data_IF_737363110470
#
_entry.id   IF_737363110470
#
_cell.length_a   1.000
_cell.length_b   1.000
_cell.length_c   1.000
_cell.angle_alpha   90.00
_cell.angle_beta   90.00
_cell.angle_gamma   90.00
#
_symmetry.space_group_name_H-M   'P 1'
#
loop_
_entity.id
_entity.type
_entity.pdbx_description
1 polymer ?
#
# COMPACT_ATOMS: atom_id res chain seq x y z
N UNK A 1 14.49 10.18 2.15
CA UNK A 1 13.08 10.85 1.44
C UNK A 1 13.77 11.35 0.03
N UNK A 2 12.31 11.27 -0.79
CA UNK A 2 12.95 11.94 -2.27
C UNK A 2 12.20 13.50 -2.43
N UNK A 3 11.65 13.49 -1.40
CA UNK A 3 11.04 15.20 -1.47
C UNK A 3 9.90 15.24 -2.19
N UNK A 4 9.32 14.16 -2.96
CA UNK A 4 8.27 14.17 -3.88
C UNK A 4 7.11 13.27 -2.83
N UNK A 5 7.45 12.53 -1.82
CA UNK A 5 6.85 11.92 -0.84
C UNK A 5 6.64 12.54 0.44
N UNK A 6 5.17 12.84 0.95
CA UNK A 6 5.02 13.36 2.15
C UNK A 6 5.77 12.79 3.20
N UNK A 7 6.05 12.95 4.39
CA UNK A 7 6.66 12.28 5.50
C UNK A 7 5.85 11.46 5.92
N UNK A 8 5.94 9.55 6.29
CA UNK A 8 5.35 9.32 6.97
C UNK A 8 5.68 8.21 7.93
N UNK A 9 4.70 7.57 8.46
CA UNK A 9 4.40 7.09 9.78
C UNK A 9 4.21 5.70 9.90
N UNK A 10 5.00 4.43 10.78
CA UNK A 10 4.91 3.33 10.47
C UNK A 10 3.51 3.62 11.47
N UNK A 11 2.32 2.34 10.77
CA UNK A 11 1.22 2.32 11.57
C UNK A 11 1.59 0.52 12.38
N UNK A 12 0.82 0.32 13.89
CA UNK A 12 1.42 -1.10 14.13
C UNK A 12 0.32 -2.12 13.69
N UNK A 13 0.22 -2.87 13.69
CA UNK A 13 -0.25 -4.27 13.02
C UNK A 13 -1.97 -4.00 13.51
N UNK A 14 -1.86 -4.11 15.16
CA UNK A 14 -3.18 -3.96 15.75
C UNK A 14 -4.42 -2.79 15.06
N UNK A 15 -3.64 -1.90 14.81
CA UNK A 15 -4.59 -0.58 14.30
C UNK A 15 -4.76 -0.71 13.00
N UNK A 16 -4.59 -1.26 12.20
CA UNK A 16 -4.73 -1.67 10.69
C UNK A 16 -5.37 -3.05 10.27
N UNK A 17 -5.08 -4.53 10.55
CA UNK A 17 -5.45 -5.57 10.73
C UNK A 17 -6.90 -5.36 10.14
N UNK A 18 -6.71 -5.57 11.81
CA UNK A 18 -8.89 -5.15 11.88
C UNK A 18 -9.52 -4.10 10.89
N UNK A 19 -8.60 -3.16 10.43
CA UNK A 19 -9.47 -2.17 9.52
C UNK A 19 -9.84 -2.90 8.75
N UNK A 20 -8.61 -3.14 8.03
CA UNK A 20 -8.65 -3.93 6.36
C UNK A 20 -9.33 -5.38 6.48
N UNK A 21 -9.51 -5.99 7.99
CA UNK A 21 -10.38 -7.43 7.58
C UNK A 21 -9.40 -8.40 7.45
N UNK A 22 -8.36 -7.91 7.87
CA UNK A 22 -6.80 -9.20 7.41
C UNK A 22 -6.60 -9.62 8.38
N UNK A 23 -6.91 -11.10 8.46
CA UNK A 23 -6.49 -12.46 9.40
C UNK A 23 -4.61 -12.61 9.12
N UNK A 24 -4.51 -12.26 10.79
CA UNK A 24 -3.55 -11.81 10.91
C UNK A 24 -2.44 -13.27 10.59
N UNK A 25 -3.11 -14.42 11.18
CA UNK A 25 -2.00 -15.83 11.27
C UNK A 25 -2.27 -16.25 9.26
N UNK A 26 -2.47 -15.16 8.71
CA UNK A 26 -2.39 -15.46 7.19
C UNK A 26 -1.25 -14.29 6.37
N UNK A 27 -0.70 -13.59 7.66
CA UNK A 27 0.22 -12.81 6.36
C UNK A 27 1.81 -13.17 7.75
N UNK A 28 2.58 -13.64 6.78
CA UNK A 28 4.31 -13.72 7.50
C UNK A 28 4.67 -12.91 8.07
N UNK A 29 4.41 -11.13 7.32
CA UNK A 29 5.17 -9.96 7.08
C UNK A 29 4.73 -9.21 6.55
N UNK A 30 4.32 -7.69 7.59
CA UNK A 30 3.78 -6.56 6.77
C UNK A 30 4.46 -4.90 7.34
N UNK A 31 4.12 -4.51 6.73
CA UNK A 31 4.64 -3.08 6.99
C UNK A 31 3.20 -2.10 6.19
N UNK A 32 2.85 -1.17 7.37
CA UNK A 32 2.32 -0.05 6.18
C UNK A 32 2.58 1.51 6.94
N UNK A 33 2.58 2.57 5.91
CA UNK A 33 2.76 3.32 6.41
C UNK A 33 1.69 4.52 6.07
N UNK A 34 1.51 5.44 6.74
CA UNK A 34 0.32 6.92 6.58
C UNK A 34 1.02 7.49 6.49
N UNK A 35 1.12 8.95 5.96
CA UNK A 35 1.45 10.40 5.56
C UNK A 35 1.32 10.60 7.34
N UNK A 36 2.03 11.71 7.95
CA UNK A 36 2.21 12.14 9.18
C UNK A 36 1.06 13.01 9.65
N UNK A 37 0.53 13.81 8.71
CA UNK A 37 -0.39 14.71 8.03
C UNK A 37 -1.48 14.28 7.59
N UNK A 38 -2.53 13.74 7.82
CA UNK A 38 -3.08 12.90 6.69
C UNK A 38 -4.23 14.21 6.35
N UNK A 39 -4.43 14.72 7.11
CA UNK A 39 -5.12 15.92 6.88
C UNK A 39 -4.44 16.69 5.56
N UNK A 40 -3.29 16.49 5.19
CA UNK A 40 -2.59 17.20 3.66
C UNK A 40 -2.29 16.26 2.83
N UNK A 41 -2.30 15.14 3.38
CA UNK A 41 -1.74 14.35 2.51
C UNK A 41 -2.44 12.90 2.37
N UNK A 42 -2.64 12.01 1.40
CA UNK A 42 -3.21 10.60 1.06
C UNK A 42 -2.10 9.87 0.77
N UNK A 43 -0.63 10.24 1.32
CA UNK A 43 0.64 8.90 1.17
C UNK A 43 0.10 8.13 1.86
N UNK A 44 0.40 6.73 1.04
CA UNK A 44 0.51 5.84 2.30
C UNK A 44 1.25 5.04 1.22
N UNK A 45 2.28 3.74 2.01
CA UNK A 45 2.79 2.37 1.53
C UNK A 45 2.29 1.07 2.13
N UNK A 46 2.45 0.38 1.75
CA UNK A 46 2.09 -1.00 2.51
C UNK A 46 2.61 -1.91 1.52
N UNK A 47 3.08 -2.99 2.07
CA UNK A 47 4.18 -4.15 1.79
C UNK A 47 3.60 -5.35 2.63
N UNK A 48 3.24 -6.17 2.22
CA UNK A 48 2.48 -7.33 2.97
C UNK A 48 3.13 -8.71 2.41
N UNK A 49 3.57 -9.68 3.27
CA UNK A 49 3.91 -11.00 2.50
C UNK A 49 3.15 -11.78 2.95
N UNK A 50 1.62 -12.91 2.53
CA UNK A 50 1.13 -13.90 2.81
C UNK A 50 1.59 -14.87 3.08
N UNK A 51 0.82 -16.18 3.79
CA UNK A 51 1.78 -17.46 4.26
C UNK A 51 1.30 -18.18 2.54
N UNK A 52 0.67 -17.62 1.54
CA UNK A 52 0.41 -18.27 0.51
C UNK A 52 0.02 -17.65 -0.64
N UNK A 53 0.16 -17.42 -1.89
CA UNK A 53 -0.79 -17.21 -3.01
C UNK A 53 -2.27 -17.12 -2.75
N UNK A 54 -3.06 -17.58 -2.44
CA UNK A 54 -4.12 -17.29 -2.42
C UNK A 54 -4.62 -16.31 -1.59
N UNK A 55 -4.03 -15.91 -0.32
CA UNK A 55 -4.23 -15.14 0.81
C UNK A 55 -3.62 -13.38 -0.06
N UNK A 56 -2.67 -13.99 -0.66
CA UNK A 56 -1.97 -12.78 -1.37
C UNK A 56 -3.48 -12.50 -2.57
N UNK A 57 -3.67 -13.03 -3.48
CA UNK A 57 -5.06 -12.45 -3.83
C UNK A 57 -6.18 -11.84 -3.03
N UNK A 58 -6.17 -12.23 -1.53
CA UNK A 58 -7.45 -11.64 -1.22
C UNK A 58 -6.74 -10.57 -0.75
N UNK A 59 -5.76 -10.49 -0.09
CA UNK A 59 -5.11 -8.94 0.07
C UNK A 59 -4.94 -8.16 -1.00
N UNK A 60 -4.79 -8.65 -2.09
CA UNK A 60 -5.15 -7.58 -3.62
C UNK A 60 -6.39 -6.59 -3.87
N UNK A 61 -7.05 -7.89 -3.45
CA UNK A 61 -8.41 -7.42 -3.41
C UNK A 61 -8.64 -6.50 -2.00
N UNK A 62 -8.82 -6.78 -0.99
CA UNK A 62 -8.50 -5.26 0.00
C UNK A 62 -8.01 -4.43 -0.35
N UNK A 63 -7.00 -4.49 -0.56
CA UNK A 63 -5.85 -2.88 -1.18
C UNK A 63 -6.95 -2.35 -2.17
N UNK A 64 -7.39 -2.97 -3.16
CA UNK A 64 -8.24 -2.31 -4.46
C UNK A 64 -9.14 -1.62 -3.89
N UNK A 65 -9.97 -2.45 -3.07
CA UNK A 65 -11.36 -1.70 -2.00
C UNK A 65 -10.70 -0.28 -1.20
N UNK A 66 -9.80 -0.77 -0.24
CA UNK A 66 -9.33 0.68 0.46
C UNK A 66 -8.82 1.65 -0.78
N UNK A 67 -8.11 1.63 -1.43
CA UNK A 67 -7.98 2.74 -2.33
C UNK A 67 -9.02 3.11 -3.17
N UNK A 68 -9.87 2.66 -3.65
CA UNK A 68 -11.17 2.89 -3.56
C UNK A 68 -12.24 4.03 -3.04
N UNK A 69 -11.68 3.43 -1.89
CA UNK A 69 -12.79 3.89 -0.70
C UNK A 69 -12.09 5.31 -0.24
N UNK A 70 -11.09 5.19 -0.34
CA UNK A 70 -9.99 6.75 -0.61
C UNK A 70 -9.98 7.34 -1.77
N UNK A 71 -10.06 7.11 -2.56
CA UNK A 71 -10.44 8.03 -3.78
C UNK A 71 -11.77 8.33 -3.99
N UNK A 72 -12.83 7.99 -3.34
CA UNK A 72 -13.82 8.29 -3.66
C UNK A 72 -14.19 9.83 -2.12
N UNK A 73 -13.38 9.26 -1.15
CA UNK A 73 -13.26 10.65 -0.11
C UNK A 73 -12.76 11.58 -0.70
N UNK A 74 -11.60 11.34 -1.04
CA UNK A 74 -10.72 12.52 -1.68
C UNK A 74 -11.29 13.53 -2.97
N UNK A 75 -12.02 12.41 -3.50
CA UNK A 75 -13.00 13.12 -4.47
C UNK A 75 -14.02 14.66 -3.97
N UNK A 76 -14.46 14.48 -3.43
CA UNK A 76 -15.32 15.70 -2.41
C UNK A 76 -14.41 17.05 -1.99
N UNK A 77 -13.21 16.57 -1.65
CA UNK A 77 -12.44 17.48 -1.22
C UNK A 77 -10.59 18.19 -1.52
N UNK A 78 -10.42 17.22 -2.84
CA UNK A 78 -8.92 17.59 -3.27
C UNK A 78 -9.20 16.58 -4.92
N UNK A 79 -8.84 17.39 -5.36
CA UNK A 79 -8.99 16.83 -7.05
C UNK A 79 -7.72 15.91 -7.09
N UNK A 80 -6.47 17.17 -6.57
CA UNK A 80 -5.43 16.78 -6.76
C UNK A 80 -5.15 15.10 -6.01
N UNK A 81 -5.72 15.11 -4.85
CA UNK A 81 -5.60 13.87 -4.08
C UNK A 81 -6.24 12.67 -4.51
N UNK A 82 -7.07 13.14 -5.27
CA UNK A 82 -8.17 12.23 -5.66
C UNK A 82 -7.51 11.28 -6.85
N UNK A 83 -6.80 11.97 -7.99
CA UNK A 83 -6.24 11.75 -9.07
C UNK A 83 -4.68 10.89 -8.43
N UNK A 84 -3.84 11.47 -7.55
CA UNK A 84 -3.05 10.76 -6.89
C UNK A 84 -3.28 8.89 -6.33
N UNK A 85 -4.38 9.42 -5.71
CA UNK A 85 -4.69 7.72 -5.16
C UNK A 85 -5.37 7.28 -6.23
N UNK A 86 -6.22 7.62 -7.27
CA UNK A 86 -6.89 6.25 -8.06
C UNK A 86 -6.23 6.16 -9.29
N UNK A 87 -4.28 7.10 -9.70
CA UNK A 87 -3.34 6.36 -10.16
C UNK A 87 -2.80 5.10 -9.35
N UNK A 88 -2.58 5.32 -8.49
CA UNK A 88 -2.41 4.09 -7.35
C UNK A 88 -2.20 2.10 -7.56
N UNK A 89 -1.36 1.95 -8.19
CA UNK A 89 -1.24 0.66 -8.81
C UNK A 89 -1.31 -0.50 -7.89
N UNK A 90 -1.70 -1.31 -7.48
CA UNK A 90 -1.64 -2.26 -6.55
C UNK A 90 -0.94 -3.77 -7.41
N UNK A 91 0.24 -3.88 -6.71
CA UNK A 91 0.75 -4.98 -7.30
C UNK A 91 1.34 -6.25 -6.50
N UNK A 92 0.85 -7.38 -7.21
CA UNK A 92 1.56 -8.63 -6.60
C UNK A 92 2.33 -9.33 -7.39
N UNK A 93 3.18 -10.23 -6.49
CA UNK A 93 4.38 -10.92 -6.83
C UNK A 93 4.58 -11.98 -6.31
N UNK A 94 4.38 -13.60 -6.35
CA UNK A 94 4.19 -14.35 -6.11
C UNK A 94 3.03 -14.00 -4.21
N UNK A 95 4.14 -13.93 -3.33
CA UNK A 95 2.87 -14.10 -1.90
C UNK A 95 3.33 -12.37 -1.43
N UNK A 96 3.83 -11.78 -1.91
CA UNK A 96 3.88 -10.28 -2.03
C UNK A 96 2.53 -9.25 -2.33
N UNK A 97 2.05 -8.59 -2.21
CA UNK A 97 1.54 -7.39 -2.31
C UNK A 97 1.68 -6.36 -1.76
N UNK A 98 1.92 -5.16 -2.69
CA UNK A 98 2.37 -3.83 -1.88
C UNK A 98 2.01 -2.58 -3.05
N UNK A 99 1.75 -1.79 -2.76
CA UNK A 99 1.58 -0.43 -3.30
C UNK A 99 1.95 0.96 -2.33
N UNK A 100 2.32 1.87 -3.31
CA UNK A 100 2.33 3.30 -2.77
C UNK A 100 1.97 4.43 -3.47
N UNK A 101 1.21 5.34 -2.44
CA UNK A 101 0.48 6.44 -2.92
C UNK A 101 1.15 7.48 -2.95
N UNK A 102 1.87 8.16 -4.02
CA UNK A 102 2.66 9.38 -3.89
C UNK A 102 2.30 9.95 -5.03
N UNK A 103 2.69 11.12 -5.66
CA UNK A 103 3.33 12.00 -6.92
C UNK A 103 4.21 10.80 -7.55
N UNK A 104 4.98 10.38 -7.09
CA UNK A 104 6.20 9.44 -7.84
C UNK A 104 5.79 8.25 -7.57
N UNK A 105 4.63 7.49 -7.38
CA UNK A 105 4.08 6.06 -7.06
C UNK A 105 4.41 5.50 -8.26
N UNK A 106 4.49 5.68 -9.41
CA UNK A 106 5.23 5.15 -10.78
C UNK A 106 6.23 4.14 -10.35
N UNK A 107 7.27 5.38 -10.47
CA UNK A 107 8.80 5.23 -10.19
C UNK A 107 9.23 4.59 -8.35
N UNK A 108 8.34 4.87 -7.56
CA UNK A 108 8.81 3.85 -6.21
C UNK A 108 7.85 2.73 -6.18
N UNK A 109 6.78 2.27 -7.28
CA UNK A 109 6.25 0.97 -7.74
C UNK A 109 7.34 0.20 -7.83
N UNK A 110 7.98 1.14 -9.27
CA UNK A 110 9.45 0.07 -10.20
C UNK A 110 10.24 -0.19 -9.04
N UNK A 111 10.54 0.65 -8.23
CA UNK A 111 11.68 0.36 -7.10
C UNK A 111 11.54 -0.71 -6.62
N UNK A 112 9.95 -1.03 -5.65
CA UNK A 112 9.48 -2.03 -5.53
C UNK A 112 9.28 -3.30 -6.60
N UNK A 113 8.95 -3.36 -7.03
CA UNK A 113 9.07 -4.54 -7.89
C UNK A 113 10.59 -5.31 -8.27
N UNK A 114 11.72 -4.43 -7.98
CA UNK A 114 12.69 -4.51 -8.65
C UNK A 114 13.76 -5.32 -7.15
N UNK A 115 12.74 -4.25 -5.99
CA UNK A 115 13.32 -5.13 -4.98
C UNK A 115 13.01 -6.44 -4.30
N UNK A 116 11.31 -6.61 -4.40
CA UNK A 116 10.64 -7.84 -4.10
C UNK A 116 11.35 -8.65 -5.00
N UNK A 117 11.35 -8.77 -6.36
CA UNK A 117 12.12 -9.55 -7.29
C UNK A 117 13.20 -10.37 -6.70
N UNK A 118 14.05 -9.24 -6.44
CA UNK A 118 15.74 -9.47 -5.93
C UNK A 118 15.63 -10.51 -4.62
N UNK A 119 14.53 -10.33 -3.73
CA UNK A 119 13.74 -11.03 -2.43
C UNK A 119 13.53 -12.60 -3.04
N UNK A 120 12.67 -12.36 -4.18
CA UNK A 120 12.29 -13.72 -3.95
C UNK A 120 12.75 -14.99 -4.77
N UNK A 121 13.90 -14.07 -5.39
CA UNK A 121 14.93 -14.97 -6.37
C UNK A 121 15.85 -15.68 -5.41
N UNK A 122 16.47 -14.63 -4.53
CA UNK A 122 16.94 -15.37 -3.00
C UNK A 122 17.01 -16.39 -2.51
N UNK A 123 15.27 -16.38 -2.16
CA UNK A 123 14.73 -17.22 -1.63
C UNK A 123 14.13 -18.55 -1.77
#
# INVERSE_FOLDING_TARGET
STGKMAALTAVPTEDYFPVFGIEAEKVEDSVFYIAENPSSSADEAAIFKAVDETYAKTLERIFKARIQAQAQLAQSYSIEQYDKIKSTQIKRNGCYVYYVVSESGAELTEMLDSGIAGIIAQG
#
